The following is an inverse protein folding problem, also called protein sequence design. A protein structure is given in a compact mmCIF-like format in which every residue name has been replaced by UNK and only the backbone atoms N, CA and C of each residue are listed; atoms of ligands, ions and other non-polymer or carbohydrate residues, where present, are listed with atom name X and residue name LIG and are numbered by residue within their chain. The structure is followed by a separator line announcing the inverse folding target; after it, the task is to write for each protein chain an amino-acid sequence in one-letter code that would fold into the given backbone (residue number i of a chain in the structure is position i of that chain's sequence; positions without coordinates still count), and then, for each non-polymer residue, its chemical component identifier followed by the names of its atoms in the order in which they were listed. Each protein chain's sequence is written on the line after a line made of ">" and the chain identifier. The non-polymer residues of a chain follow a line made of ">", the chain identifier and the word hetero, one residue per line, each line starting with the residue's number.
data_IF_017133947236
#
_entry.id   IF_017133947236
#
_cell.length_a   1.000
_cell.length_b   1.000
_cell.length_c   1.000
_cell.angle_alpha   90.00
_cell.angle_beta   90.00
_cell.angle_gamma   90.00
#
_symmetry.space_group_name_H-M   'P 1'
#
loop_
_entity.id
_entity.type
_entity.pdbx_description
1 polymer ?
#
# COMPACT_ATOMS: atom_id res chain seq x y z
N UNK A 1 6.46 -19.58 -3.98
CA UNK A 1 5.70 -18.50 -3.86
C UNK A 1 6.69 -17.52 -4.39
N UNK A 2 6.11 -16.60 -5.20
CA UNK A 2 7.03 -15.29 -5.39
C UNK A 2 6.99 -14.40 -4.50
N UNK A 3 8.25 -13.57 -4.47
CA UNK A 3 8.40 -12.47 -3.42
C UNK A 3 7.31 -11.63 -3.32
N UNK A 4 7.24 -11.20 -2.55
CA UNK A 4 5.83 -9.82 -2.24
C UNK A 4 6.98 -8.15 -3.49
N UNK A 5 7.91 -8.39 -3.49
CA UNK A 5 8.68 -7.56 -4.17
C UNK A 5 8.93 -7.73 -5.73
N UNK A 6 8.67 -8.95 -5.98
CA UNK A 6 8.26 -10.04 -7.25
C UNK A 6 7.10 -9.32 -8.07
N UNK A 7 5.74 -9.92 -6.79
CA UNK A 7 4.44 -9.49 -7.26
C UNK A 7 4.71 -7.91 -7.36
N UNK A 8 4.88 -6.91 -6.80
CA UNK A 8 5.25 -5.40 -7.11
C UNK A 8 5.40 -5.08 -8.45
N UNK A 9 6.53 -5.77 -8.64
CA UNK A 9 7.28 -5.25 -10.30
C UNK A 9 6.71 -5.95 -10.71
N UNK A 10 5.87 -6.90 -11.07
CA UNK A 10 4.81 -7.34 -12.28
C UNK A 10 3.83 -6.50 -12.29
N UNK A 11 3.13 -6.14 -10.99
CA UNK A 11 1.89 -5.12 -11.15
C UNK A 11 2.59 -3.94 -11.88
N UNK A 12 3.71 -3.45 -11.50
CA UNK A 12 4.16 -1.89 -12.12
C UNK A 12 4.22 -1.81 -13.38
N UNK A 13 4.41 -3.31 -14.16
CA UNK A 13 4.60 -3.39 -15.39
C UNK A 13 3.17 -3.68 -16.02
N UNK A 14 2.85 -4.21 -15.51
CA UNK A 14 0.75 -4.56 -15.99
C UNK A 14 -0.18 -5.06 -15.04
N UNK A 15 -0.68 -4.11 -14.26
CA UNK A 15 -1.62 -4.25 -13.45
C UNK A 15 -2.90 -5.12 -13.97
N UNK A 16 -2.91 -6.82 -13.41
CA UNK A 16 -4.28 -7.52 -13.70
C UNK A 16 -5.45 -6.41 -13.73
N UNK A 17 -6.74 -7.33 -14.42
CA UNK A 17 -7.96 -6.62 -14.18
C UNK A 17 -8.36 -6.83 -12.85
N UNK A 18 -8.03 -8.27 -12.25
CA UNK A 18 -8.76 -9.08 -11.51
C UNK A 18 -7.49 -9.38 -10.14
N UNK A 19 -6.88 -9.45 -8.65
CA UNK A 19 -5.31 -9.78 -8.30
C UNK A 19 -6.47 -10.55 -7.10
N UNK A 20 -5.71 -11.90 -7.01
CA UNK A 20 -6.19 -12.65 -5.50
C UNK A 20 -6.04 -11.92 -4.23
N UNK A 21 -6.77 -12.56 -3.12
CA UNK A 21 -6.67 -11.69 -1.87
C UNK A 21 -5.40 -11.88 -1.41
N UNK A 22 -5.05 -13.20 -1.79
CA UNK A 22 -3.78 -13.46 -0.49
C UNK A 22 -2.50 -12.76 -1.69
N UNK A 23 -2.68 -12.86 -2.79
CA UNK A 23 -1.73 -11.66 -2.81
C UNK A 23 -1.27 -10.67 -2.73
N UNK A 24 -2.47 -10.02 -2.49
CA UNK A 24 -3.18 -8.69 -2.30
C UNK A 24 -2.33 -8.57 -0.65
N UNK A 25 -2.76 -9.56 0.28
CA UNK A 25 -2.34 -9.84 1.58
C UNK A 25 -1.12 -9.26 1.72
N UNK A 26 -0.61 -10.40 0.73
CA UNK A 26 1.06 -10.62 0.87
C UNK A 26 1.95 -9.55 0.69
N UNK A 27 1.60 -9.05 -0.56
CA UNK A 27 2.02 -7.07 -0.70
C UNK A 27 1.46 -6.27 0.40
N UNK A 28 0.77 -6.17 0.88
CA UNK A 28 0.15 -4.87 1.87
C UNK A 28 0.93 -5.78 3.27
N UNK A 29 0.92 -7.15 3.63
CA UNK A 29 2.36 -7.41 4.63
C UNK A 29 3.54 -7.21 4.73
N UNK A 30 4.00 -7.20 3.48
CA UNK A 30 5.24 -6.38 3.25
C UNK A 30 5.69 -5.23 3.48
N UNK A 31 5.08 -4.97 2.94
CA UNK A 31 4.82 -2.85 2.47
C UNK A 31 3.84 -2.17 3.44
N UNK A 32 3.12 -2.90 4.52
CA UNK A 32 2.76 -2.39 5.64
C UNK A 32 2.44 -3.10 6.67
N UNK A 33 3.68 -3.66 7.38
CA UNK A 33 3.73 -4.54 8.71
C UNK A 33 2.64 -4.26 9.64
N UNK A 34 2.00 -4.86 10.25
CA UNK A 34 1.01 -4.36 10.87
C UNK A 34 0.05 -2.97 11.07
N UNK A 35 0.46 -2.62 9.49
CA UNK A 35 -0.78 -1.55 9.49
C UNK A 35 -1.78 -1.37 8.31
N UNK A 36 -2.58 -2.57 8.74
CA UNK A 36 -3.44 -2.90 8.03
C UNK A 36 -4.30 -3.54 8.78
N UNK A 37 -6.11 -3.37 8.48
CA UNK A 37 -7.31 -4.62 9.67
C UNK A 37 -7.90 -4.74 8.15
N UNK A 38 -8.42 -5.75 8.77
CA UNK A 38 -9.35 -6.71 7.74
C UNK A 38 -10.60 -6.40 8.61
N UNK A 39 -11.71 -5.51 7.88
CA UNK A 39 -13.08 -5.89 8.36
C UNK A 39 -13.67 -6.83 8.37
N UNK A 40 -14.42 -7.70 9.04
CA UNK A 40 -14.81 -8.88 8.80
C UNK A 40 -16.40 -8.95 9.69
N UNK A 41 -16.81 -7.95 7.91
CA UNK A 41 -18.59 -8.24 8.03
C UNK A 41 -19.08 -7.84 6.23
N UNK A 42 -20.22 -7.58 6.06
CA UNK A 42 -20.77 -7.62 4.65
C UNK A 42 -20.32 -6.99 3.39
N UNK A 43 -19.06 -6.09 3.84
CA UNK A 43 -18.45 -6.27 2.95
C UNK A 43 -16.78 -5.65 3.22
N UNK A 44 -16.47 -7.14 2.47
CA UNK A 44 -14.70 -7.75 2.82
C UNK A 44 -13.74 -6.46 2.27
N UNK A 45 -13.36 -5.41 3.14
CA UNK A 45 -12.45 -4.61 3.00
C UNK A 45 -11.39 -5.25 3.81
N UNK A 46 -10.08 -4.49 3.22
CA UNK A 46 -8.87 -4.17 3.84
C UNK A 46 -8.34 -2.93 4.06
N UNK A 47 -7.90 -2.18 4.89
CA UNK A 47 -7.95 -0.90 5.17
C UNK A 47 -6.15 -1.26 5.51
N UNK A 48 -5.88 0.01 4.61
CA UNK A 48 -4.65 0.08 5.38
C UNK A 48 -4.02 2.20 6.31
N UNK A 49 -3.77 1.68 7.03
CA UNK A 49 -3.72 3.22 7.49
C UNK A 49 -1.93 3.81 7.85
N UNK A 50 -1.49 4.19 7.53
CA UNK A 50 0.06 4.23 7.54
C UNK A 50 0.23 6.16 7.69
N UNK A 51 1.22 6.32 8.32
CA UNK A 51 1.87 7.67 8.40
C UNK A 51 2.60 8.57 7.41
N UNK A 52 2.84 7.55 6.38
CA UNK A 52 3.00 8.08 5.25
C UNK A 52 1.86 8.73 4.14
N UNK A 53 1.31 7.90 4.40
CA UNK A 53 -0.70 8.20 3.39
C UNK A 53 -0.74 9.64 4.20
N UNK A 54 -1.10 9.83 5.57
CA UNK A 54 -1.74 10.31 6.41
C UNK A 54 -0.70 11.88 5.75
N UNK A 55 0.59 11.53 5.48
CA UNK A 55 1.36 12.99 5.29
C UNK A 55 0.94 13.48 3.85
N UNK A 56 1.02 12.48 2.83
CA UNK A 56 0.20 12.67 1.64
C UNK A 56 -0.82 12.96 1.38
N UNK A 57 -1.84 13.16 2.21
CA UNK A 57 -3.26 13.27 1.99
C UNK A 57 -3.09 14.78 2.55
N UNK A 58 -2.75 15.26 3.71
CA UNK A 58 -2.35 16.27 4.24
C UNK A 58 -1.84 17.41 3.53
N UNK A 59 -0.89 17.11 2.47
CA UNK A 59 0.21 17.88 1.76
C UNK A 59 -0.64 17.84 0.43
N UNK A 60 -1.47 17.33 0.43
CA UNK A 60 -2.35 17.59 -0.90
C UNK A 60 -1.44 16.45 -2.23
N UNK A 61 -0.46 15.47 -2.03
CA UNK A 61 0.40 14.31 -3.14
C UNK A 61 -0.39 13.80 -3.59
N UNK A 62 -1.23 13.29 -2.78
CA UNK A 62 -2.54 12.56 -3.49
C UNK A 62 -3.87 12.22 -3.33
N UNK A 63 -5.03 11.98 -3.64
CA UNK A 63 -6.57 12.08 -3.32
C UNK A 63 -6.95 10.41 -3.18
N UNK A 64 -5.88 9.71 -3.12
CA UNK A 64 -6.44 8.21 -3.34
C UNK A 64 -6.33 7.96 -1.45
N UNK A 65 -5.93 8.87 -1.03
CA UNK A 65 -6.08 7.94 0.74
C UNK A 65 -6.80 9.04 1.67
N UNK A 66 -7.96 9.37 1.43
CA UNK A 66 -8.55 10.05 2.04
C UNK A 66 -8.62 9.65 4.00
N UNK A 67 -7.89 10.95 4.75
CA UNK A 67 -7.69 10.73 5.81
C UNK A 67 -6.54 9.82 6.19
N UNK A 68 -5.83 9.81 4.98
CA UNK A 68 -4.49 8.41 5.59
C UNK A 68 -4.56 7.43 5.10
N UNK A 69 -5.86 7.34 4.60
CA UNK A 69 -6.25 5.50 4.81
C UNK A 69 -6.15 5.24 3.15
N UNK A 70 -5.53 3.74 3.31
CA UNK A 70 -5.89 3.18 1.48
C UNK A 70 -7.40 1.96 2.25
N UNK A 71 -8.33 2.03 1.46
CA UNK A 71 -9.45 0.89 1.18
C UNK A 71 -9.20 0.01 0.27
N UNK A 72 -8.93 -0.89 0.36
CA UNK A 72 -9.19 -2.53 -0.91
C UNK A 72 -10.61 -2.74 -0.57
N UNK A 73 -11.28 -3.13 -1.11
CA UNK A 73 -12.55 -3.99 -1.36
C UNK A 73 -12.33 -5.11 -2.23
N UNK A 74 -12.85 -6.45 -1.80
CA UNK A 74 -12.49 -7.44 -2.34
C UNK A 74 -13.94 -7.88 -2.95
N UNK A 75 -14.12 -7.81 -4.38
CA UNK A 75 -14.99 -8.58 -4.89
C UNK A 75 -15.08 -9.98 -4.79
N UNK A 76 -16.04 -10.55 -4.06
CA UNK A 76 -16.82 -11.61 -3.85
C UNK A 76 -15.75 -12.32 -2.68
N UNK A 77 -15.02 -11.39 -2.23
CA UNK A 77 -14.00 -11.94 -1.17
C UNK A 77 -13.01 -12.62 -1.39
N UNK A 78 -12.99 -12.41 -2.61
CA UNK A 78 -11.14 -13.52 -3.44
C UNK A 78 -10.84 -12.31 -4.49
N UNK A 79 -11.17 -11.46 -4.44
CA UNK A 79 -10.14 -10.89 -5.47
C UNK A 79 -10.38 -9.24 -5.60
N UNK A 80 -9.61 -8.37 -5.79
CA UNK A 80 -9.36 -6.95 -5.78
C UNK A 80 -9.09 -6.83 -7.57
N UNK A 81 -10.19 -5.48 -7.40
CA UNK A 81 -9.92 -4.91 -9.06
C UNK A 81 -8.96 -4.14 -8.80
N UNK A 82 -8.53 -3.66 -10.62
CA UNK A 82 -7.65 -3.11 -10.91
C UNK A 82 -6.98 -1.95 -10.48
N UNK A 83 -8.06 -1.42 -10.32
CA UNK A 83 -7.61 0.63 -10.04
C UNK A 83 -7.52 0.66 -8.50
N UNK A 84 -8.12 -0.66 -7.48
CA UNK A 84 -7.52 -0.85 -6.07
C UNK A 84 -6.37 -1.07 -5.77
N UNK A 85 -5.96 -1.83 -6.72
CA UNK A 85 -4.08 -2.86 -7.26
C UNK A 85 -3.40 -1.23 -7.47
N UNK A 86 -3.84 -0.46 -8.47
CA UNK A 86 -2.96 0.79 -8.30
C UNK A 86 -2.98 1.80 -7.73
N UNK A 87 -4.15 2.33 -7.06
CA UNK A 87 -4.19 2.55 -5.52
C UNK A 87 -3.09 2.02 -4.28
N UNK A 88 -2.73 0.41 -4.45
CA UNK A 88 -1.85 0.24 -3.26
C UNK A 88 -0.74 0.77 -4.01
N UNK A 89 -0.46 0.45 -5.64
CA UNK A 89 0.59 0.68 -6.17
C UNK A 89 1.49 2.13 -5.68
N UNK A 90 0.88 2.94 -5.74
CA UNK A 90 0.80 4.38 -5.23
C UNK A 90 0.89 4.83 -3.90
N UNK A 91 0.36 3.75 -3.07
CA UNK A 91 0.44 4.11 -1.62
C UNK A 91 2.05 2.78 -1.02
N UNK A 92 2.53 2.26 -1.75
CA UNK A 92 3.68 1.59 -1.86
C UNK A 92 4.54 2.89 -2.08
N UNK A 93 4.80 3.74 -3.66
CA UNK A 93 5.39 4.22 -4.02
C UNK A 93 5.64 5.48 -2.77
N UNK A 94 4.34 5.87 -2.66
CA UNK A 94 4.64 7.18 -1.28
C UNK A 94 5.14 6.78 0.31
N UNK A 95 5.11 5.67 0.24
CA UNK A 95 6.10 5.03 1.52
C UNK A 95 7.76 4.76 0.95
N UNK A 96 7.59 4.61 -0.25
CA UNK A 96 9.18 4.44 -0.42
C UNK A 96 9.54 5.39 -0.44
N UNK A 97 8.84 7.02 -0.96
CA UNK A 97 9.68 8.02 -0.69
C UNK A 97 9.73 8.67 0.55
N UNK A 98 8.83 8.50 1.51
CA UNK A 98 8.72 8.54 2.97
C UNK A 98 9.86 8.23 3.63
N UNK A 99 10.23 6.88 3.55
CA UNK A 99 11.42 5.91 3.84
C UNK A 99 12.74 6.11 3.68
N UNK A 100 12.75 6.89 2.17
CA UNK A 100 13.84 7.57 2.06
C UNK A 100 14.04 8.59 2.22
N UNK A 101 13.18 9.81 2.72
CA UNK A 101 13.56 11.29 3.46
C UNK A 101 13.90 10.67 4.65
N UNK A 102 13.18 9.92 5.22
CA UNK A 102 13.36 9.61 6.83
C UNK A 102 14.68 8.85 6.99
N UNK A 103 15.56 7.87 5.77
CA UNK A 103 16.50 7.44 5.88
C UNK A 103 17.60 8.72 5.55
N UNK A 104 17.70 9.58 4.76
CA UNK A 104 18.59 10.92 4.75
C UNK A 104 18.99 11.74 5.91
N UNK A 105 17.52 11.13 6.51
CA UNK A 105 17.83 12.97 7.71
C UNK A 105 18.42 11.91 8.78
N UNK A 106 18.80 10.59 8.85
CA UNK A 106 19.56 9.55 9.95
C UNK A 106 20.89 9.79 10.19
N UNK A 107 21.20 10.15 8.15
CA UNK A 107 23.02 9.93 8.30
C UNK A 107 23.45 11.43 8.18
N UNK A 108 22.28 12.68 7.92
CA UNK A 108 23.01 13.76 8.28
C UNK A 108 23.60 14.29 9.75
N UNK A 109 23.12 13.56 10.78
CA UNK A 109 23.74 13.56 12.10
C UNK A 109 24.86 12.62 12.80
N UNK A 110 25.59 12.42 11.96
CA UNK A 110 27.18 11.77 12.33
C UNK A 110 28.03 11.76 11.63
N UNK A 111 28.09 13.33 12.21
CA UNK A 111 29.36 13.88 12.33
C UNK A 111 30.67 13.63 12.78
N UNK A 112 31.82 13.35 13.11
CA UNK A 112 33.09 13.45 13.03
C UNK A 112 33.89 13.05 12.48
#
# INVERSE_FOLDING_TARGET
>A
MADAAEIVQRWRKRVPPEVPKEDVLKVVEAYFPGSYELTSGSSHFLIVKHEALRIAHERGFSASFPGGRLSLSHTRGRYVKKYLIQNLLEAIDVREAFDRVQGTTGEAGRGQ
#
